data_IF_300107279155
#
_entry.id   IF_300107279155
#
_cell.length_a   1.000
_cell.length_b   1.000
_cell.length_c   1.000
_cell.angle_alpha   90.00
_cell.angle_beta   90.00
_cell.angle_gamma   90.00
#
_symmetry.space_group_name_H-M   'P 1'
#
loop_
_entity.id
_entity.type
_entity.pdbx_description
1 polymer ?
#
# COMPACT_ATOMS: atom_id res chain seq x y z
N UNK A 1 20.95 -8.91 -38.76
CA UNK A 1 19.61 -7.87 -38.51
C UNK A 1 18.38 -8.34 -37.95
N UNK A 2 17.19 -8.21 -37.23
CA UNK A 2 16.39 -9.14 -36.99
C UNK A 2 14.88 -8.76 -37.67
N UNK A 3 14.37 -9.76 -37.72
CA UNK A 3 12.89 -9.79 -38.95
C UNK A 3 12.46 -11.11 -37.74
N UNK A 4 11.20 -10.35 -36.93
CA UNK A 4 10.21 -11.17 -36.39
C UNK A 4 9.74 -9.74 -35.35
N UNK A 5 7.89 -9.96 -35.50
CA UNK A 5 7.24 -9.55 -36.35
C UNK A 5 5.97 -8.95 -35.51
N UNK A 6 4.66 -9.18 -36.90
CA UNK A 6 3.66 -8.75 -36.96
C UNK A 6 2.89 -7.78 -35.24
N UNK A 7 2.85 -6.72 -35.92
CA UNK A 7 1.37 -5.36 -35.41
C UNK A 7 0.46 -6.76 -35.64
N UNK A 8 -0.51 -7.18 -34.35
CA UNK A 8 -2.12 -7.51 -34.79
C UNK A 8 -2.92 -6.73 -34.58
N UNK A 9 -3.25 -5.85 -35.01
CA UNK A 9 -4.21 -4.89 -34.78
C UNK A 9 -5.83 -6.07 -34.55
N UNK A 10 -6.39 -5.78 -33.56
CA UNK A 10 -7.65 -5.81 -33.36
C UNK A 10 -8.17 -6.14 -31.62
N UNK A 11 -9.02 -4.47 -31.15
CA UNK A 11 -9.68 -5.17 -30.58
C UNK A 11 -10.47 -3.41 -30.54
N UNK A 12 -11.82 -3.07 -31.11
CA UNK A 12 -12.79 -2.89 -31.28
C UNK A 12 -12.90 -1.49 -30.15
N UNK A 13 -13.75 -0.47 -31.03
CA UNK A 13 -14.08 1.17 -30.22
C UNK A 13 -15.54 0.29 -29.76
N UNK A 14 -15.14 -0.07 -28.44
CA UNK A 14 -16.56 -0.23 -27.45
C UNK A 14 -16.90 0.20 -26.47
N UNK A 15 -17.50 0.95 -25.66
CA UNK A 15 -17.57 0.94 -24.31
C UNK A 15 -16.78 1.90 -23.49
N UNK A 16 -16.52 3.28 -23.31
CA UNK A 16 -15.22 4.00 -22.02
C UNK A 16 -15.55 3.58 -20.94
N UNK A 17 -14.58 2.30 -20.10
CA UNK A 17 -14.52 2.39 -18.97
C UNK A 17 -15.01 3.09 -18.21
N UNK A 18 -16.15 3.27 -17.83
CA UNK A 18 -16.68 4.18 -16.50
C UNK A 18 -15.18 4.50 -15.60
N UNK A 19 -14.86 5.62 -15.85
CA UNK A 19 -14.01 6.75 -15.18
C UNK A 19 -13.18 6.22 -13.57
N UNK A 20 -13.37 4.92 -13.63
CA UNK A 20 -12.20 4.40 -12.60
C UNK A 20 -11.11 5.03 -12.53
N UNK A 21 -11.07 5.84 -11.23
CA UNK A 21 -9.60 6.17 -11.19
C UNK A 21 -8.81 4.88 -10.94
N UNK A 22 -7.79 4.81 -11.54
CA UNK A 22 -6.61 3.73 -11.91
C UNK A 22 -5.33 4.09 -10.53
N UNK A 23 -4.74 3.28 -9.74
CA UNK A 23 -3.94 3.32 -8.92
C UNK A 23 -2.56 4.08 -9.58
N UNK A 24 -2.25 3.64 -10.85
CA UNK A 24 -1.34 5.06 -11.49
C UNK A 24 -2.02 6.26 -11.42
N UNK A 25 -3.48 7.01 -11.30
CA UNK A 25 -3.71 8.14 -11.67
C UNK A 25 -3.38 8.49 -10.08
N UNK A 26 -4.09 7.74 -9.11
CA UNK A 26 -3.92 8.38 -7.32
C UNK A 26 -2.81 8.64 -7.10
N UNK A 27 -1.45 7.59 -7.38
CA UNK A 27 -0.10 7.94 -7.51
C UNK A 27 0.25 9.01 -7.46
N UNK A 28 0.20 9.87 -8.65
CA UNK A 28 0.21 10.68 -9.88
C UNK A 28 -0.44 12.13 -9.29
N UNK A 29 -1.19 11.92 -8.86
CA UNK A 29 -2.10 12.79 -8.04
C UNK A 29 -1.69 13.13 -6.95
N UNK A 30 -1.70 12.04 -6.14
CA UNK A 30 -0.80 12.20 -4.37
C UNK A 30 0.80 13.16 -4.38
N UNK A 31 1.40 12.54 -5.77
CA UNK A 31 2.56 13.30 -5.96
C UNK A 31 2.31 14.56 -6.30
N UNK A 32 1.76 15.56 -7.20
CA UNK A 32 1.79 16.42 -7.37
C UNK A 32 1.21 17.58 -6.30
N UNK A 33 0.27 17.09 -5.25
CA UNK A 33 -0.06 17.26 -4.30
C UNK A 33 0.74 17.72 -3.27
N UNK A 34 2.45 16.54 -2.77
CA UNK A 34 3.13 16.80 -2.51
C UNK A 34 4.18 17.63 -2.52
N UNK A 35 4.07 17.42 -3.81
CA UNK A 35 5.05 19.03 -4.70
C UNK A 35 4.75 20.38 -4.61
N UNK A 36 3.58 19.97 -4.48
CA UNK A 36 2.81 21.52 -4.18
C UNK A 36 3.70 22.52 -3.04
N UNK A 37 3.72 21.83 -2.03
CA UNK A 37 4.22 21.76 -0.62
C UNK A 37 3.02 22.98 -0.07
N UNK A 38 1.79 22.81 -0.29
CA UNK A 38 0.95 23.17 0.13
C UNK A 38 0.63 22.56 1.70
N UNK A 39 0.82 21.57 2.15
CA UNK A 39 0.32 20.33 3.10
C UNK A 39 1.57 20.41 3.69
N UNK A 40 1.06 20.27 5.21
CA UNK A 40 1.64 19.58 6.15
C UNK A 40 1.55 18.96 7.59
N UNK A 41 2.34 18.47 8.35
CA UNK A 41 1.57 17.85 9.37
C UNK A 41 0.86 16.56 8.75
N UNK A 42 -0.03 16.33 9.80
CA UNK A 42 -0.84 15.15 9.50
C UNK A 42 -1.99 15.24 8.15
N UNK A 43 -2.15 16.09 7.49
CA UNK A 43 -2.99 16.36 5.79
C UNK A 43 -1.76 16.16 4.93
N UNK A 44 -0.38 16.34 5.00
CA UNK A 44 0.55 15.93 4.73
C UNK A 44 1.04 13.90 5.15
N UNK A 45 0.65 13.71 5.74
CA UNK A 45 0.56 12.07 6.50
C UNK A 45 -0.64 11.48 5.78
N UNK A 46 -1.90 11.71 5.52
CA UNK A 46 -2.85 11.56 4.59
C UNK A 46 -2.19 11.29 3.18
N UNK A 47 -1.86 12.45 2.86
CA UNK A 47 -1.35 12.23 1.37
C UNK A 47 -0.60 11.13 1.09
N UNK A 48 0.57 11.08 2.15
CA UNK A 48 1.58 10.04 1.83
C UNK A 48 0.96 8.32 1.57
N UNK A 49 0.09 8.61 3.10
CA UNK A 49 -0.82 7.01 2.97
C UNK A 49 -1.68 7.00 2.00
N UNK A 50 -2.27 7.72 1.38
CA UNK A 50 -3.01 7.46 -0.18
C UNK A 50 -2.13 7.18 -1.18
N UNK A 51 -1.23 7.85 -1.54
CA UNK A 51 -0.22 7.42 -2.14
C UNK A 51 0.42 6.00 -1.89
N UNK A 52 0.66 5.63 -0.74
CA UNK A 52 1.19 3.96 -0.87
C UNK A 52 0.07 2.96 -0.71
N UNK A 53 -1.34 3.71 -0.96
CA UNK A 53 -2.09 2.63 -1.11
C UNK A 53 -2.01 2.64 -2.43
N UNK A 54 -2.41 3.36 -3.66
CA UNK A 54 -1.98 3.58 -5.00
C UNK A 54 -0.79 2.64 -5.44
N UNK A 55 0.22 2.97 -4.42
CA UNK A 55 1.25 1.52 -5.04
C UNK A 55 1.00 0.40 -4.59
N UNK A 56 0.75 -0.10 -3.61
CA UNK A 56 0.22 -1.02 -3.30
C UNK A 56 -0.47 -1.90 -4.25
N UNK A 57 -1.85 -1.48 -4.71
CA UNK A 57 -3.06 -1.22 -5.63
C UNK A 57 -2.60 -1.46 -6.70
N UNK A 58 -1.03 -0.94 -6.95
CA UNK A 58 -0.71 -0.78 -8.17
C UNK A 58 0.28 -2.24 -8.63
N UNK A 59 0.72 -2.79 -7.01
CA UNK A 59 1.36 -4.39 -7.14
C UNK A 59 2.65 -3.96 -6.99
N UNK A 60 2.86 -2.57 -6.14
CA UNK A 60 4.45 -2.28 -5.86
C UNK A 60 4.51 -1.55 -4.32
N UNK A 61 4.41 -2.80 -3.80
CA UNK A 61 4.25 -3.02 -2.21
C UNK A 61 5.75 -2.07 -1.48
N UNK A 62 6.65 -2.20 -2.14
CA UNK A 62 8.05 -1.74 -1.52
C UNK A 62 7.91 -0.10 -1.24
N UNK A 63 7.34 0.64 -2.62
CA UNK A 63 7.23 2.20 -2.80
C UNK A 63 6.77 2.54 -1.79
N UNK A 64 4.95 1.41 -1.62
CA UNK A 64 3.97 1.93 -0.65
C UNK A 64 4.61 1.53 0.45
N UNK A 65 5.40 0.94 1.32
CA UNK A 65 6.41 1.39 2.85
C UNK A 65 6.82 2.18 2.92
N UNK A 66 7.65 2.64 1.36
CA UNK A 66 8.18 3.90 2.10
C UNK A 66 7.42 5.20 2.04
N UNK A 67 6.10 5.34 1.01
CA UNK A 67 5.41 6.45 1.91
C UNK A 67 4.72 6.23 3.08
N UNK A 68 4.06 5.05 3.46
CA UNK A 68 3.40 4.83 4.72
C UNK A 68 4.56 5.26 6.10
N UNK A 69 5.63 5.23 5.58
CA UNK A 69 6.92 5.66 6.47
C UNK A 69 7.45 6.94 6.72
N UNK A 70 6.97 7.49 5.65
CA UNK A 70 6.95 9.41 5.43
C UNK A 70 5.66 9.80 5.88
N UNK A 71 4.96 8.78 6.03
CA UNK A 71 3.36 8.87 6.43
C UNK A 71 3.16 9.21 8.65
N UNK A 72 4.01 7.94 8.59
CA UNK A 72 4.01 7.64 10.12
C UNK A 72 5.26 8.51 10.60
N UNK A 73 6.07 9.18 10.00
CA UNK A 73 7.48 10.49 10.12
C UNK A 73 6.64 11.30 10.88
N UNK A 74 5.29 11.59 9.98
CA UNK A 74 4.30 13.10 9.72
C UNK A 74 3.57 12.78 11.08
N UNK A 75 2.91 11.51 11.02
CA UNK A 75 2.14 11.40 12.49
C UNK A 75 2.05 9.78 12.64
N UNK A 76 3.07 10.09 13.90
CA UNK A 76 2.89 8.74 14.22
C UNK A 76 2.42 7.64 14.98
N UNK A 77 0.83 8.47 14.72
CA UNK A 77 -0.06 7.61 15.58
C UNK A 77 -1.45 7.52 14.31
N UNK A 78 -0.76 7.45 13.17
CA UNK A 78 -1.77 7.14 12.09
C UNK A 78 -2.20 5.82 12.23
N UNK A 79 -3.53 5.40 12.72
CA UNK A 79 -3.74 4.21 12.48
C UNK A 79 -3.77 3.51 10.89
N UNK A 80 -4.07 4.31 10.47
CA UNK A 80 -4.29 3.80 8.96
C UNK A 80 -3.07 3.47 8.29
N UNK A 81 -1.85 4.30 8.47
CA UNK A 81 -0.87 4.14 8.04
C UNK A 81 0.01 2.85 8.35
N UNK A 82 -0.44 2.63 9.77
CA UNK A 82 0.56 1.56 10.37
C UNK A 82 -0.23 0.19 9.90
N UNK A 83 -1.71 0.02 9.91
CA UNK A 83 -2.19 -1.00 9.25
C UNK A 83 -1.96 -1.33 7.58
N UNK A 84 -2.19 -0.23 6.75
CA UNK A 84 -1.31 -0.09 5.39
C UNK A 84 -0.18 -0.34 5.43
N UNK A 85 1.01 0.16 6.16
CA UNK A 85 2.32 -0.46 6.09
C UNK A 85 2.55 -1.75 6.73
N UNK A 86 1.72 -2.61 7.67
CA UNK A 86 1.70 -4.13 8.19
C UNK A 86 1.08 -4.78 7.04
N UNK A 87 0.12 -4.97 6.46
CA UNK A 87 -0.67 -4.66 4.61
C UNK A 87 0.56 -5.05 4.26
N UNK A 88 0.88 -4.11 3.65
CA UNK A 88 2.25 -4.18 2.29
C UNK A 88 3.21 -4.74 2.64
N UNK A 89 4.00 -5.26 4.58
CA UNK A 89 5.17 -6.00 4.86
C UNK A 89 4.06 -7.80 4.51
N UNK A 90 3.16 -7.87 4.70
CA UNK A 90 2.52 -9.12 4.53
C UNK A 90 2.43 -9.61 3.32
N UNK A 91 2.23 -8.42 2.16
CA UNK A 91 2.65 -8.59 0.76
C UNK A 91 3.55 -8.89 0.40
N UNK A 92 4.96 -8.29 1.11
CA UNK A 92 6.09 -8.94 0.53
C UNK A 92 6.43 -9.81 1.46
N UNK A 93 5.76 -10.83 2.74
CA UNK A 93 6.23 -11.95 3.45
C UNK A 93 6.80 -11.28 4.55
N UNK A 94 7.14 -9.96 5.16
CA UNK A 94 7.91 -9.73 5.90
C UNK A 94 6.89 -9.80 7.68
N UNK A 95 6.65 -10.81 7.89
CA UNK A 95 5.16 -11.04 8.74
C UNK A 95 5.76 -10.14 10.01
N UNK A 96 7.10 -10.45 10.38
CA UNK A 96 7.70 -9.76 11.48
C UNK A 96 7.62 -8.60 11.76
N UNK A 97 7.63 -7.36 10.69
CA UNK A 97 7.52 -6.04 10.34
C UNK A 97 5.77 -6.08 10.65
N UNK A 98 5.20 -6.83 9.92
CA UNK A 98 3.45 -6.48 10.01
C UNK A 98 2.90 -6.54 11.02
N UNK A 99 3.52 -7.77 11.80
CA UNK A 99 3.24 -8.09 13.08
C UNK A 99 3.52 -6.79 14.80
N UNK A 100 4.50 -6.39 14.10
CA UNK A 100 4.75 -4.96 14.82
C UNK A 100 3.87 -3.86 14.73
N UNK A 101 3.96 -2.97 13.72
CA UNK A 101 2.48 -2.57 13.14
C UNK A 101 1.29 -2.55 13.24
N UNK A 102 0.97 -3.51 13.32
CA UNK A 102 -0.56 -3.80 14.09
C UNK A 102 -0.56 -3.97 15.10
N UNK A 103 0.35 -4.32 15.92
CA UNK A 103 0.80 -4.17 17.66
C UNK A 103 0.68 -2.76 18.01
N UNK A 104 1.28 -2.37 17.63
CA UNK A 104 1.14 -0.42 17.51
C UNK A 104 -0.45 0.18 17.30
N UNK A 105 -0.75 -0.18 16.32
CA UNK A 105 -2.00 0.04 15.93
C UNK A 105 -3.04 -0.31 16.78
N UNK A 106 -2.70 -1.35 17.29
CA UNK A 106 -3.86 -2.06 18.20
C UNK A 106 -3.83 -1.18 19.68
N UNK A 107 -2.18 -0.41 20.04
CA UNK A 107 -2.15 0.19 21.17
C UNK A 107 -2.68 1.61 20.91
N UNK A 108 -3.00 1.79 19.94
CA UNK A 108 -3.26 3.41 19.96
C UNK A 108 -5.29 3.14 19.71
N UNK A 109 -5.67 2.09 18.53
CA UNK A 109 -7.11 1.98 18.68
C UNK A 109 -7.13 0.74 19.28
N UNK A 110 -7.60 -0.07 20.14
CA UNK A 110 -8.30 -1.28 20.35
C UNK A 110 -9.47 -1.75 19.83
N UNK A 111 -9.33 -2.06 18.41
CA UNK A 111 -10.43 -2.43 17.44
C UNK A 111 -10.43 -3.71 17.12
N UNK A 112 -11.65 -4.40 16.81
CA UNK A 112 -12.17 -5.39 16.63
C UNK A 112 -11.21 -6.33 15.09
N UNK A 113 -11.69 -5.13 14.73
CA UNK A 113 -11.06 -5.28 13.29
C UNK A 113 -9.52 -5.59 13.07
N UNK A 114 -8.90 -4.67 13.86
CA UNK A 114 -7.28 -4.69 13.92
C UNK A 114 -6.64 -6.37 14.65
N UNK A 115 -7.50 -6.44 15.27
CA UNK A 115 -7.42 -7.85 16.33
C UNK A 115 -7.65 -9.35 14.86
N UNK A 116 -8.54 -9.00 14.29
CA UNK A 116 -8.42 -10.05 12.88
C UNK A 116 -7.19 -9.98 11.98
N UNK A 117 -7.17 -8.57 11.33
CA UNK A 117 -5.63 -8.53 10.72
C UNK A 117 -4.41 -9.24 11.84
N UNK A 118 -3.97 -9.17 12.45
CA UNK A 118 -2.90 -9.75 13.47
C UNK A 118 -3.43 -11.15 13.41
N UNK A 119 -4.31 -11.64 13.64
CA UNK A 119 -5.06 -12.68 13.34
C UNK A 119 -4.18 -13.49 12.28
N UNK A 120 -4.97 -12.74 11.03
CA UNK A 120 -4.53 -13.33 9.42
C UNK A 120 -2.56 -13.18 9.59
N UNK A 121 -2.18 -12.02 9.66
CA UNK A 121 -0.75 -12.23 9.85
C UNK A 121 0.16 -12.99 10.43
N UNK A 122 -0.46 -13.88 11.32
CA UNK A 122 0.41 -14.91 12.50
C UNK A 122 0.13 -16.03 11.87
N UNK A 123 -1.02 -16.28 10.94
CA UNK A 123 -1.82 -17.48 10.39
C UNK A 123 -0.52 -17.91 9.47
N UNK A 124 0.07 -16.74 8.71
CA UNK A 124 0.80 -16.58 7.25
C UNK A 124 1.87 -16.77 7.71
N UNK A 125 2.41 -15.91 8.47
CA UNK A 125 3.92 -16.42 9.39
C UNK A 125 4.25 -17.53 9.63
N UNK A 126 3.09 -18.59 10.72
CA UNK A 126 3.45 -19.49 11.06
C UNK A 126 3.32 -20.78 10.07
N UNK A 127 2.64 -20.57 8.85
CA UNK A 127 2.80 -21.13 7.47
C UNK A 127 3.86 -21.02 6.96
N UNK A 128 4.61 -19.22 6.76
CA UNK A 128 5.80 -19.60 6.16
C UNK A 128 6.76 -20.34 7.11
N UNK A 129 7.33 -20.04 7.89
CA UNK A 129 8.11 -20.72 9.08
C UNK A 129 8.00 -22.15 8.72
N UNK A 130 6.72 -22.74 8.79
CA UNK A 130 7.22 -24.24 8.68
C UNK A 130 7.22 -24.31 7.32
N UNK A 131 7.36 -23.61 5.86
CA UNK A 131 7.95 -24.10 4.84
C UNK A 131 9.64 -23.88 4.85
N UNK A 132 9.89 -22.79 5.51
CA UNK A 132 11.82 -22.36 5.21
C UNK A 132 12.38 -22.80 6.40
N UNK A 133 11.88 -23.64 7.33
CA UNK A 133 12.92 -24.19 8.03
C UNK A 133 12.74 -25.80 8.10
#
# INVERSE_FOLDING_TARGET
MPASPKESSDEAPGSAPSRAVTPAQVVAACTAEIESGQYSGADLADIYNDRGLGYRDGGEPTNAIADYNEALSLDPSSVSALVNRGTAFVDLGEYDRALADVDRALQLEPKNLLRKVRAGARRSHSRYRAYTG
#
